data_IF_695193347341
#
_entry.id   IF_695193347341
#
_cell.length_a   1.000
_cell.length_b   1.000
_cell.length_c   1.000
_cell.angle_alpha   90.00
_cell.angle_beta   90.00
_cell.angle_gamma   90.00
#
_symmetry.space_group_name_H-M   'P 1'
#
loop_
_entity.id
_entity.type
_entity.pdbx_description
1 polymer ?
#
# COMPACT_ATOMS: atom_id res chain seq x y z
N UNK A 1 30.04 -32.09 4.69
CA UNK A 1 30.33 -30.92 4.60
C UNK A 1 29.74 -29.69 3.54
N UNK A 2 28.84 -29.84 4.04
CA UNK A 2 27.37 -28.57 3.97
C UNK A 2 28.31 -27.23 3.65
N UNK A 3 28.92 -26.52 2.67
CA UNK A 3 29.07 -25.63 2.46
C UNK A 3 27.98 -24.37 2.39
N UNK A 4 27.02 -23.18 2.59
CA UNK A 4 25.76 -22.81 2.14
C UNK A 4 27.00 -21.52 2.30
N UNK A 5 26.95 -20.80 1.10
CA UNK A 5 27.74 -19.41 0.73
C UNK A 5 26.66 -18.25 1.65
N UNK A 6 27.62 -17.62 2.83
CA UNK A 6 26.94 -16.31 3.44
C UNK A 6 25.96 -15.87 2.81
N UNK A 7 24.61 -16.38 3.13
CA UNK A 7 23.28 -15.35 2.56
C UNK A 7 23.24 -13.66 3.45
N UNK A 8 23.86 -12.73 2.46
CA UNK A 8 24.29 -11.75 3.80
C UNK A 8 22.71 -10.45 3.48
N UNK A 9 21.87 -11.29 4.17
CA UNK A 9 20.79 -10.89 4.83
C UNK A 9 20.63 -10.26 6.08
N UNK A 10 20.58 -8.97 5.45
CA UNK A 10 20.58 -7.80 7.08
C UNK A 10 19.95 -8.21 7.73
N UNK A 11 18.71 -9.01 7.47
CA UNK A 11 17.72 -9.29 8.67
C UNK A 11 17.90 -10.59 9.44
N UNK A 12 17.72 -10.93 10.81
CA UNK A 12 17.37 -12.17 11.01
C UNK A 12 16.50 -12.82 10.28
N UNK A 13 16.67 -14.50 10.36
CA UNK A 13 15.71 -15.45 10.13
C UNK A 13 14.17 -14.95 10.76
N UNK A 14 14.36 -15.11 12.32
CA UNK A 14 13.22 -14.92 12.86
C UNK A 14 12.74 -13.32 12.39
N UNK A 15 12.87 -12.84 12.59
CA UNK A 15 12.48 -11.31 11.94
C UNK A 15 11.69 -11.57 10.96
N UNK A 16 12.73 -12.13 9.67
CA UNK A 16 11.82 -12.40 8.45
C UNK A 16 10.41 -13.71 8.53
N UNK A 17 11.20 -14.39 9.37
CA UNK A 17 9.46 -15.42 9.10
C UNK A 17 8.15 -14.89 10.28
N UNK A 18 8.60 -14.14 11.08
CA UNK A 18 7.79 -13.20 11.67
C UNK A 18 6.85 -12.37 10.93
N UNK A 19 7.58 -11.09 10.20
CA UNK A 19 7.02 -10.74 9.36
C UNK A 19 6.52 -11.61 8.53
N UNK A 20 6.48 -12.33 7.86
CA UNK A 20 6.42 -13.26 6.77
C UNK A 20 4.93 -13.78 7.24
N UNK A 21 5.11 -14.57 8.25
CA UNK A 21 3.88 -14.88 9.40
C UNK A 21 3.06 -13.83 9.42
N UNK A 22 2.90 -12.48 9.89
CA UNK A 22 2.19 -11.32 9.73
C UNK A 22 1.18 -11.43 8.31
N UNK A 23 2.48 -11.41 6.81
CA UNK A 23 1.92 -11.56 6.28
C UNK A 23 1.26 -12.81 5.24
N UNK A 24 0.91 -13.56 6.06
CA UNK A 24 0.26 -14.60 5.86
C UNK A 24 -1.25 -14.51 6.50
N UNK A 25 -1.12 -13.70 7.77
CA UNK A 25 -2.52 -13.32 8.38
C UNK A 25 -3.41 -12.01 7.60
N UNK A 26 -2.63 -11.12 7.13
CA UNK A 26 -2.98 -9.83 6.56
C UNK A 26 -2.06 -9.17 5.36
N UNK A 27 -3.25 -9.18 4.15
CA UNK A 27 -2.34 -8.26 2.58
C UNK A 27 -1.34 -6.89 3.25
N UNK A 28 -1.70 -6.39 4.24
CA UNK A 28 -1.03 -4.94 4.68
C UNK A 28 -0.34 -5.57 6.28
N UNK A 29 0.64 -4.94 6.23
CA UNK A 29 1.80 -4.29 7.71
C UNK A 29 2.43 -3.87 7.97
N UNK A 30 2.09 -3.40 8.90
CA UNK A 30 2.61 -1.80 9.26
C UNK A 30 4.09 -2.47 9.97
N UNK A 31 5.68 -2.65 9.45
CA UNK A 31 7.29 -2.55 10.48
C UNK A 31 7.81 -1.44 10.91
N UNK A 32 8.25 -1.22 12.00
CA UNK A 32 8.57 -0.09 12.60
C UNK A 32 9.75 -0.53 12.72
N UNK A 33 11.14 0.30 12.20
CA UNK A 33 12.36 0.30 12.67
C UNK A 33 12.95 1.02 13.64
N UNK A 34 13.65 -0.01 14.53
CA UNK A 34 14.30 1.13 15.67
C UNK A 34 15.58 1.76 15.34
N UNK A 35 15.75 3.03 15.03
CA UNK A 35 16.83 3.71 14.87
C UNK A 35 16.83 4.71 15.90
N UNK A 36 18.00 5.37 16.09
CA UNK A 36 18.59 6.44 17.12
C UNK A 36 18.52 7.78 16.28
N UNK A 37 18.40 7.11 15.24
CA UNK A 37 18.05 9.11 14.41
C UNK A 37 18.65 8.73 12.45
N UNK A 38 19.16 7.90 12.28
CA UNK A 38 19.15 7.28 10.73
C UNK A 38 17.89 7.26 9.84
N UNK A 39 17.38 8.13 9.61
CA UNK A 39 15.78 7.94 8.87
C UNK A 39 15.97 7.22 7.39
N UNK A 40 17.26 8.12 7.07
CA UNK A 40 17.54 7.71 5.67
C UNK A 40 18.02 6.20 5.11
N UNK A 41 18.60 5.32 6.76
CA UNK A 41 18.74 4.35 6.74
C UNK A 41 17.70 3.23 7.00
N UNK A 42 16.72 3.49 7.97
CA UNK A 42 15.43 2.98 7.87
C UNK A 42 14.75 2.83 6.25
N UNK A 43 14.56 3.91 5.47
CA UNK A 43 14.19 3.92 4.43
C UNK A 43 15.11 2.47 3.34
N UNK A 44 16.44 2.67 3.62
CA UNK A 44 16.78 1.76 2.65
C UNK A 44 16.74 0.17 3.37
N UNK A 45 16.78 0.44 4.72
CA UNK A 45 16.68 -0.74 5.27
C UNK A 45 15.27 -1.78 4.76
N UNK A 46 13.47 -1.14 4.40
CA UNK A 46 12.80 -1.47 4.27
C UNK A 46 12.79 -1.76 2.84
N UNK A 47 13.55 -1.07 1.97
CA UNK A 47 13.51 -1.90 0.63
C UNK A 47 14.32 -3.18 0.69
N UNK A 48 15.88 -3.05 1.08
CA UNK A 48 16.34 -4.59 1.63
C UNK A 48 15.06 -5.59 2.10
N UNK A 49 14.50 -5.05 2.96
CA UNK A 49 13.37 -6.53 3.92
C UNK A 49 12.20 -6.54 2.96
N UNK A 50 12.32 -5.94 1.99
CA UNK A 50 11.34 -6.21 0.77
C UNK A 50 11.54 -6.87 -0.30
N UNK A 51 12.82 -6.79 -0.68
CA UNK A 51 13.75 -8.20 -1.63
C UNK A 51 14.09 -9.17 0.05
N UNK A 52 14.07 -9.53 0.49
CA UNK A 52 14.31 -10.17 1.33
C UNK A 52 12.92 -10.96 1.46
N UNK A 53 11.94 -10.53 1.72
CA UNK A 53 10.10 -11.13 1.95
C UNK A 53 9.86 -11.94 0.53
N UNK A 54 10.44 -10.84 -0.81
CA UNK A 54 9.71 -11.35 -1.39
C UNK A 54 10.41 -12.80 -1.89
N UNK A 55 11.75 -12.74 -1.66
CA UNK A 55 12.71 -14.07 -1.98
C UNK A 55 11.83 -14.99 -1.35
N UNK A 56 12.15 -15.06 0.06
CA UNK A 56 11.08 -15.61 0.83
C UNK A 56 10.09 -16.40 0.45
N UNK A 57 9.39 -15.68 0.43
CA UNK A 57 7.78 -15.78 -0.13
C UNK A 57 8.02 -16.16 -1.63
N UNK A 58 8.39 -16.43 -2.27
CA UNK A 58 8.03 -16.27 -3.89
C UNK A 58 7.43 -15.49 -4.79
N UNK A 59 7.10 -14.40 -4.21
CA UNK A 59 5.77 -13.32 -4.81
C UNK A 59 6.50 -12.12 -4.23
N UNK A 60 6.28 -11.01 -5.54
CA UNK A 60 6.33 -9.55 -4.85
C UNK A 60 5.61 -9.23 -3.52
N UNK A 61 6.73 -8.56 -2.75
CA UNK A 61 5.98 -7.76 -1.74
C UNK A 61 6.00 -6.54 -2.02
N UNK A 62 5.50 -5.61 -1.73
CA UNK A 62 5.46 -4.27 -1.88
C UNK A 62 5.36 -3.16 -0.49
N UNK A 63 6.28 -2.04 -0.52
CA UNK A 63 6.50 -1.07 0.24
C UNK A 63 5.05 0.03 -0.46
N UNK A 64 4.82 0.68 0.38
CA UNK A 64 3.59 1.26 -0.09
C UNK A 64 3.23 2.77 0.41
N UNK A 65 4.15 3.14 1.60
CA UNK A 65 4.60 3.93 2.13
C UNK A 65 5.64 3.59 3.12
N UNK A 66 6.38 5.14 3.41
CA UNK A 66 7.15 4.94 4.17
C UNK A 66 7.19 6.38 5.57
N UNK A 67 6.95 6.17 6.93
CA UNK A 67 6.40 7.35 7.36
C UNK A 67 7.53 6.98 8.66
N UNK A 68 8.33 8.61 8.70
CA UNK A 68 9.54 8.33 9.49
C UNK A 68 10.17 6.78 9.56
N UNK A 69 10.01 6.45 10.73
CA UNK A 69 10.87 4.85 10.86
C UNK A 69 9.67 3.77 10.00
N UNK A 70 8.58 3.96 10.15
CA UNK A 70 7.53 3.08 9.97
C UNK A 70 7.66 2.48 8.34
N UNK A 71 7.29 1.31 7.60
CA UNK A 71 7.20 1.15 6.75
C UNK A 71 6.22 0.46 6.71
N UNK A 72 5.12 0.74 5.78
CA UNK A 72 3.64 0.11 5.58
C UNK A 72 3.53 -0.97 4.17
N UNK A 73 3.72 -2.23 4.62
CA UNK A 73 4.27 -3.44 3.40
C UNK A 73 2.52 -4.15 3.02
N UNK A 74 2.38 -4.28 1.55
CA UNK A 74 1.71 -5.15 0.87
C UNK A 74 1.95 -6.28 0.62
N UNK A 75 1.46 -7.11 0.69
CA UNK A 75 1.42 -8.55 0.01
C UNK A 75 0.14 -8.92 -0.72
N UNK A 76 -0.47 -9.50 -1.81
CA UNK A 76 -1.45 -9.76 -2.00
C UNK A 76 -1.80 -11.19 -1.71
N UNK A 77 -3.08 -11.46 -1.23
CA UNK A 77 -3.44 -12.96 -1.11
C UNK A 77 -3.70 -13.17 -2.52
N UNK A 78 -3.67 -14.59 -2.53
CA UNK A 78 -4.30 -15.42 -4.07
C UNK A 78 -5.55 -15.27 -4.29
N UNK A 79 -6.09 -15.18 -5.50
CA UNK A 79 -7.93 -14.97 -5.66
C UNK A 79 -8.65 -16.42 -4.97
N UNK A 80 -9.35 -15.48 -4.02
CA UNK A 80 -10.38 -16.34 -3.56
C UNK A 80 -10.50 -16.52 -2.00
N UNK A 81 -9.06 -15.99 -1.27
CA UNK A 81 -9.20 -15.95 -0.29
C UNK A 81 -9.80 -15.10 0.59
N UNK A 82 -10.14 -15.00 1.74
CA UNK A 82 -11.29 -14.56 2.50
C UNK A 82 -10.66 -13.35 3.16
N UNK A 83 -10.92 -12.28 3.61
CA UNK A 83 -10.10 -11.34 3.85
C UNK A 83 -9.52 -10.14 2.74
N UNK A 84 -9.21 -10.77 1.77
CA UNK A 84 -8.32 -10.30 0.14
C UNK A 84 -8.92 -8.65 0.31
N UNK A 85 -8.02 -7.94 0.05
CA UNK A 85 -9.02 -6.57 -0.18
C UNK A 85 -9.53 -6.29 -1.24
N UNK A 86 -10.90 -6.16 -1.48
CA UNK A 86 -11.17 -5.89 -2.85
C UNK A 86 -11.10 -4.87 -3.08
N UNK A 87 -10.76 -4.38 -4.77
CA UNK A 87 -11.00 -3.31 -5.55
C UNK A 87 -12.50 -3.07 -5.69
N UNK A 88 -13.01 -2.00 -5.23
CA UNK A 88 -14.24 -1.55 -5.69
C UNK A 88 -14.72 -0.61 -6.50
N UNK A 89 -14.25 -0.80 -7.98
CA UNK A 89 -15.40 0.44 -8.38
C UNK A 89 -16.15 0.64 -8.96
N UNK A 90 -16.55 2.20 -8.38
CA UNK A 90 -17.84 2.72 -8.70
C UNK A 90 -17.85 2.60 -9.97
N UNK A 91 -17.10 2.86 -10.76
CA UNK A 91 -17.40 3.01 -12.42
C UNK A 91 -18.77 2.04 -13.12
N UNK A 92 -20.07 2.84 -12.84
CA UNK A 92 -21.23 2.81 -13.46
C UNK A 92 -22.39 2.24 -12.41
N UNK A 93 -21.85 2.51 -11.01
CA UNK A 93 -22.98 2.53 -9.95
C UNK A 93 -23.51 3.76 -9.80
N UNK A 94 -24.73 3.74 -8.92
CA UNK A 94 -25.25 4.68 -8.70
C UNK A 94 -24.65 5.30 -7.21
N UNK A 95 -24.10 5.26 -6.85
CA UNK A 95 -22.93 6.21 -5.92
C UNK A 95 -21.47 6.50 -6.62
N UNK A 96 -21.39 7.17 -8.08
CA UNK A 96 -20.44 7.25 -8.68
C UNK A 96 -20.86 8.86 -8.17
N UNK A 97 -19.62 9.66 -7.64
CA UNK A 97 -19.49 10.93 -7.34
C UNK A 97 -19.40 11.60 -8.59
N UNK A 98 -20.52 12.01 -9.19
CA UNK A 98 -20.87 12.87 -9.86
C UNK A 98 -20.70 14.69 -9.74
N UNK A 99 -19.95 15.50 -10.48
CA UNK A 99 -19.42 16.41 -10.60
C UNK A 99 -21.16 17.28 -10.66
N UNK A 100 -21.20 18.01 -8.93
CA UNK A 100 -22.80 18.68 -8.81
C UNK A 100 -22.63 19.10 -9.92
N UNK A 101 -24.04 19.48 -10.79
CA UNK A 101 -24.11 20.45 -11.90
C UNK A 101 -24.20 21.91 -11.25
N UNK A 102 -23.59 22.47 -12.36
CA UNK A 102 -23.56 24.00 -12.03
C UNK A 102 -24.51 24.96 -12.77
N UNK A 103 -25.11 26.18 -12.32
CA UNK A 103 -25.97 26.66 -12.90
C UNK A 103 -25.50 27.70 -13.91
N UNK A 104 -26.16 27.26 -15.22
CA UNK A 104 -25.49 28.40 -16.81
C UNK A 104 -25.01 29.61 -16.24
N UNK A 105 -23.96 30.04 -16.75
CA UNK A 105 -23.83 31.62 -16.87
C UNK A 105 -23.95 32.11 -18.29
N UNK A 106 -23.92 33.53 -18.14
CA UNK A 106 -23.83 34.80 -19.33
C UNK A 106 -22.25 34.59 -20.05
N UNK A 107 -22.15 35.21 -20.62
CA UNK A 107 -21.17 35.80 -21.00
C UNK A 107 -20.33 36.58 -20.34
N UNK A 108 -20.92 37.15 -19.36
CA UNK A 108 -20.14 38.41 -18.15
C UNK A 108 -20.06 37.46 -16.90
N UNK A 109 -20.36 35.83 -17.11
CA UNK A 109 -20.01 35.06 -15.82
C UNK A 109 -21.00 35.33 -14.86
N UNK A 110 -22.12 35.69 -14.90
CA UNK A 110 -23.33 35.74 -13.86
C UNK A 110 -24.17 34.62 -14.35
N UNK A 111 -24.92 34.01 -12.96
CA UNK A 111 -26.07 33.29 -13.20
C UNK A 111 -27.24 33.56 -13.64
N UNK A 112 -27.75 33.04 -14.52
CA UNK A 112 -28.53 32.57 -15.29
C UNK A 112 -29.78 32.44 -14.21
N UNK A 113 -30.78 33.41 -14.18
CA UNK A 113 -31.83 33.15 -13.44
C UNK A 113 -32.84 32.14 -14.12
N UNK A 114 -33.10 31.22 -13.12
CA UNK A 114 -34.48 29.99 -13.34
C UNK A 114 -33.04 28.89 -14.20
N UNK A 115 -31.99 28.89 -14.36
CA UNK A 115 -31.41 27.80 -14.56
C UNK A 115 -30.46 26.86 -13.64
N UNK A 116 -31.10 26.45 -12.35
CA UNK A 116 -30.87 25.72 -11.77
C UNK A 116 -30.82 24.23 -12.06
N UNK A 117 -29.37 23.97 -11.47
CA UNK A 117 -29.12 22.33 -12.13
C UNK A 117 -30.23 21.44 -11.38
N UNK A 118 -30.77 20.49 -12.06
CA UNK A 118 -31.61 19.40 -11.28
C UNK A 118 -30.82 17.93 -10.90
N UNK A 119 -30.99 17.77 -10.04
CA UNK A 119 -30.42 16.22 -9.30
C UNK A 119 -30.83 15.56 -10.40
#
# INVERSE_FOLDING_TARGET
>A
VHTIEGDDSFFSDETLESVNKLLDESEFVEVRGISRGQKKRAFQMSDDLVMDLSSLRGTTVHRIEMKGFTATLYCGFDDGRDGKIKLRTSVGQKNTWVKKPKALRDNRGQIIPGTKPSL
#
